data_IF_609662685466
#
_entry.id   IF_609662685466
#
_cell.length_a   1.000
_cell.length_b   1.000
_cell.length_c   1.000
_cell.angle_alpha   90.00
_cell.angle_beta   90.00
_cell.angle_gamma   90.00
#
_symmetry.space_group_name_H-M   'P 1'
#
loop_
_entity.id
_entity.type
_entity.pdbx_description
1 polymer ?
#
# COMPACT_ATOMS: atom_id res chain seq x y z
N UNK A 1 -9.11 12.53 10.15
CA UNK A 1 -7.91 12.91 9.45
C UNK A 1 -7.54 14.16 8.95
N UNK A 2 -6.91 14.91 10.66
CA UNK A 2 -6.93 16.50 10.67
C UNK A 2 -5.57 17.00 10.39
N UNK A 3 -4.64 16.18 11.00
CA UNK A 3 -3.50 16.68 11.51
C UNK A 3 -2.38 16.22 9.99
N UNK A 4 -2.99 14.77 9.49
CA UNK A 4 -1.81 14.31 8.87
C UNK A 4 -1.92 14.93 7.15
N UNK A 5 -3.15 15.84 6.84
CA UNK A 5 -2.99 16.38 5.48
C UNK A 5 -1.94 17.83 5.72
N UNK A 6 -2.24 18.55 7.01
CA UNK A 6 -1.07 19.50 7.48
C UNK A 6 0.25 19.32 7.79
N UNK A 7 0.08 18.26 8.01
CA UNK A 7 2.26 17.59 8.29
C UNK A 7 2.74 17.16 7.54
N UNK A 8 1.74 16.54 6.02
CA UNK A 8 2.36 16.03 4.81
C UNK A 8 2.72 17.47 3.90
N UNK A 9 1.25 18.35 3.90
CA UNK A 9 1.95 19.63 3.23
C UNK A 9 3.14 20.38 3.87
N UNK A 10 3.22 20.51 5.00
CA UNK A 10 4.73 20.75 5.26
C UNK A 10 5.90 20.26 4.62
N UNK A 11 6.21 18.91 4.88
CA UNK A 11 7.05 18.07 4.13
C UNK A 11 7.19 18.33 2.61
N UNK A 12 6.11 18.40 2.27
CA UNK A 12 6.46 19.20 0.81
C UNK A 12 6.88 20.44 0.46
N UNK A 13 6.28 21.23 0.94
CA UNK A 13 7.01 22.70 0.98
C UNK A 13 8.42 22.41 1.45
N UNK A 14 9.05 21.47 2.03
CA UNK A 14 10.50 21.45 2.47
C UNK A 14 11.07 20.57 1.17
N UNK A 15 10.35 19.82 0.77
CA UNK A 15 10.87 18.48 -0.22
C UNK A 15 11.30 19.34 -1.58
N UNK A 16 10.19 19.98 -1.62
CA UNK A 16 10.13 20.39 -3.63
C UNK A 16 11.55 21.63 -3.53
N UNK A 17 12.13 22.12 -2.57
CA UNK A 17 13.44 23.08 -3.23
C UNK A 17 14.28 21.89 -3.47
N UNK A 18 14.87 20.47 -2.82
CA UNK A 18 15.55 19.41 -2.86
C UNK A 18 15.78 18.76 -4.17
N UNK A 19 14.53 18.70 -4.42
CA UNK A 19 13.88 18.01 -5.81
C UNK A 19 14.29 18.85 -6.84
N UNK A 20 14.00 20.03 -6.90
CA UNK A 20 14.84 20.47 -7.55
C UNK A 20 16.22 21.60 -7.48
N UNK A 21 16.31 20.91 -6.98
CA UNK A 21 18.01 21.37 -6.53
C UNK A 21 19.05 20.00 -6.79
N UNK A 22 18.66 18.68 -7.04
CA UNK A 22 18.63 17.40 -7.36
C UNK A 22 18.55 17.43 -8.75
N UNK A 23 17.39 17.92 -9.28
CA UNK A 23 17.18 17.87 -10.70
C UNK A 23 18.31 18.82 -11.56
N UNK A 24 18.51 19.98 -10.74
CA UNK A 24 19.60 20.94 -11.43
C UNK A 24 21.07 20.48 -11.83
N UNK A 25 21.34 19.78 -10.48
CA UNK A 25 22.54 19.15 -10.47
C UNK A 25 22.46 17.34 -11.16
N UNK A 26 21.83 17.05 -11.58
CA UNK A 26 21.71 16.25 -12.44
C UNK A 26 21.74 16.82 -13.91
N UNK A 27 20.76 17.31 -14.74
CA UNK A 27 20.30 18.17 -15.61
C UNK A 27 22.31 18.73 -15.72
N UNK A 28 22.91 19.49 -15.21
CA UNK A 28 24.01 20.05 -14.98
C UNK A 28 25.24 19.19 -15.48
N UNK A 29 25.49 17.80 -14.66
CA UNK A 29 26.50 17.02 -14.65
C UNK A 29 26.09 15.68 -16.17
N UNK A 30 24.72 15.67 -16.68
CA UNK A 30 24.16 14.43 -17.61
C UNK A 30 23.17 15.49 -18.89
N UNK A 31 24.01 16.65 -19.22
CA UNK A 31 23.37 17.35 -19.97
C UNK A 31 22.92 16.94 -21.54
N UNK A 32 23.42 15.68 -21.98
CA UNK A 32 22.57 15.17 -22.90
C UNK A 32 21.14 14.02 -22.81
N UNK A 33 20.46 14.30 -21.42
CA UNK A 33 19.86 13.26 -20.76
C UNK A 33 18.74 13.79 -20.24
N UNK A 34 17.67 13.93 -20.83
CA UNK A 34 15.96 15.03 -20.74
C UNK A 34 15.40 13.55 -19.83
N UNK A 35 15.74 12.24 -20.27
CA UNK A 35 14.96 11.48 -19.45
C UNK A 35 15.14 10.94 -18.26
N UNK A 36 15.65 11.62 -17.19
CA UNK A 36 16.09 11.58 -16.14
C UNK A 36 14.64 11.80 -14.94
N UNK A 37 14.45 11.00 -14.46
CA UNK A 37 13.61 10.59 -13.46
C UNK A 37 14.04 10.73 -12.44
N UNK A 38 13.58 11.27 -11.30
CA UNK A 38 13.87 11.07 -9.53
C UNK A 38 12.52 10.19 -9.15
N UNK A 39 12.96 9.06 -8.71
CA UNK A 39 11.88 8.38 -7.67
C UNK A 39 11.87 8.81 -6.78
N UNK A 40 10.46 9.39 -6.42
CA UNK A 40 10.30 9.57 -5.10
C UNK A 40 9.55 8.53 -4.36
N UNK A 41 9.91 8.57 -3.08
CA UNK A 41 8.69 7.82 -1.83
C UNK A 41 7.59 8.06 -1.87
N UNK A 42 6.56 7.44 -2.18
CA UNK A 42 5.22 7.27 -1.95
C UNK A 42 4.37 8.17 -1.08
N UNK A 43 4.78 8.49 0.05
CA UNK A 43 5.01 9.34 1.10
C UNK A 43 4.59 10.87 0.45
N UNK A 44 5.46 11.22 -0.59
CA UNK A 44 5.64 12.45 -0.96
C UNK A 44 3.78 12.79 -1.92
N UNK A 45 3.58 11.45 -2.50
CA UNK A 45 2.50 11.46 -3.54
C UNK A 45 1.33 11.81 -2.27
N UNK A 46 1.28 11.55 -1.33
CA UNK A 46 0.16 12.00 -0.33
C UNK A 46 -0.17 12.94 -0.22
N UNK A 47 0.83 13.87 -0.30
CA UNK A 47 0.10 15.31 -0.02
C UNK A 47 -0.17 15.51 -1.47
N UNK A 48 -0.70 15.24 -2.15
CA UNK A 48 -1.92 15.42 -3.41
C UNK A 48 -3.16 15.63 -3.12
N UNK A 49 -3.78 16.27 -3.29
CA UNK A 49 -5.48 16.89 -2.84
C UNK A 49 -6.40 16.15 -3.15
N UNK A 50 -5.75 15.09 -4.48
CA UNK A 50 -6.90 13.92 -5.00
C UNK A 50 -6.57 12.86 -4.15
N UNK A 51 -5.57 12.30 -3.61
CA UNK A 51 -5.07 11.06 -2.89
C UNK A 51 -5.74 11.70 -1.52
N UNK A 52 -5.54 13.00 -0.62
CA UNK A 52 -6.28 13.19 0.51
C UNK A 52 -7.50 12.72 0.39
N UNK A 53 -8.46 13.50 -0.51
CA UNK A 53 -9.76 13.43 -0.38
C UNK A 53 -10.22 11.88 -0.46
N UNK A 54 -9.90 11.15 -1.74
CA UNK A 54 -9.64 9.74 -1.71
C UNK A 54 -9.85 8.87 -0.04
N UNK A 55 -8.37 9.40 0.44
CA UNK A 55 -8.25 8.84 1.67
C UNK A 55 -9.57 8.94 2.69
N UNK A 56 -9.87 9.98 2.90
CA UNK A 56 -10.83 10.78 3.60
C UNK A 56 -12.50 10.54 3.05
N UNK A 57 -12.49 10.10 1.68
CA UNK A 57 -14.07 9.13 1.79
C UNK A 57 -13.86 7.37 2.08
N UNK A 58 -12.52 7.07 1.53
CA UNK A 58 -12.39 5.55 1.73
C UNK A 58 -12.27 4.96 3.11
N UNK A 59 -11.84 6.56 4.32
CA UNK A 59 -12.13 6.08 6.05
C UNK A 59 -13.27 5.64 6.10
N UNK A 60 -14.50 6.18 6.35
CA UNK A 60 -15.79 5.70 6.33
C UNK A 60 -16.20 4.27 5.75
N UNK A 61 -16.02 4.45 4.31
CA UNK A 61 -16.04 3.05 3.71
C UNK A 61 -15.86 1.72 4.11
N UNK A 62 -14.17 1.99 4.26
CA UNK A 62 -13.62 0.98 4.82
C UNK A 62 -13.60 0.18 6.23
N UNK A 63 -14.29 1.43 7.24
CA UNK A 63 -14.95 0.88 8.42
C UNK A 63 -16.63 0.27 8.18
N UNK A 64 -17.28 0.90 7.29
CA UNK A 64 -18.33 -0.03 6.77
C UNK A 64 -18.13 -1.04 6.35
N UNK A 65 -16.76 -1.68 5.26
CA UNK A 65 -16.50 -2.57 4.90
C UNK A 65 -16.66 -3.99 6.00
N UNK A 66 -15.32 -3.48 6.99
CA UNK A 66 -15.28 -4.04 7.97
C UNK A 66 -16.39 -4.60 8.95
N UNK A 67 -17.55 -3.86 9.04
CA UNK A 67 -18.59 -4.43 9.78
C UNK A 67 -19.70 -5.39 9.02
N UNK A 68 -19.75 -4.66 7.66
CA UNK A 68 -20.59 -5.71 6.90
C UNK A 68 -20.06 -7.32 6.27
N UNK A 69 -18.71 -7.31 6.04
CA UNK A 69 -18.10 -8.25 5.15
C UNK A 69 -18.34 -9.90 6.30
N UNK A 70 -18.21 -10.30 5.20
CA UNK A 70 -18.88 -11.87 6.16
C UNK A 70 -17.32 -12.75 6.24
N UNK A 71 -17.10 -12.86 7.34
CA UNK A 71 -15.96 -13.80 7.59
C UNK A 71 -14.72 -12.74 8.15
N UNK A 72 -14.70 -11.42 8.33
CA UNK A 72 -13.86 -9.90 8.88
C UNK A 72 -14.02 -10.57 10.35
N UNK A 73 -12.61 -10.52 10.83
CA UNK A 73 -12.40 -10.47 12.54
C UNK A 73 -11.70 -9.27 13.00
N UNK A 74 -11.09 -8.28 11.63
CA UNK A 74 -10.13 -7.36 11.96
C UNK A 74 -10.72 -6.17 11.65
N UNK A 75 -10.94 -4.74 12.57
CA UNK A 75 -11.29 -3.59 12.55
C UNK A 75 -10.28 -2.61 12.28
N UNK A 76 -9.98 -1.50 10.92
CA UNK A 76 -8.81 -1.12 10.75
C UNK A 76 -8.52 -0.30 11.15
N UNK A 77 -8.90 0.03 12.43
CA UNK A 77 -8.74 1.35 13.40
C UNK A 77 -7.64 2.16 13.63
N UNK A 78 -6.06 1.44 13.74
CA UNK A 78 -5.25 1.98 13.64
C UNK A 78 -4.45 2.11 12.31
N UNK A 79 -4.76 1.25 11.22
CA UNK A 79 -4.67 1.80 9.44
C UNK A 79 -5.52 2.74 9.14
N UNK A 80 -6.52 3.16 9.72
CA UNK A 80 -7.40 4.26 8.68
C UNK A 80 -6.35 5.63 8.24
N UNK A 81 -5.27 5.97 9.07
CA UNK A 81 -4.56 6.60 8.53
C UNK A 81 -3.44 6.54 6.99
N UNK A 82 -3.53 4.90 7.25
CA UNK A 82 -2.51 4.92 5.99
C UNK A 82 -3.31 4.39 4.96
N UNK A 83 -4.39 4.12 4.67
CA UNK A 83 -5.32 4.52 3.62
C UNK A 83 -5.18 5.34 2.77
N UNK A 84 -3.80 5.96 2.84
CA UNK A 84 -3.75 7.63 2.19
C UNK A 84 -2.82 6.99 1.26
N UNK A 85 -1.78 6.22 1.64
CA UNK A 85 -0.62 5.37 1.18
C UNK A 85 -1.20 4.68 0.22
N UNK A 86 -2.21 3.79 0.44
CA UNK A 86 -3.13 2.49 -0.44
C UNK A 86 -3.57 3.50 -1.42
N UNK A 87 -4.41 4.35 -1.22
CA UNK A 87 -4.77 4.99 -2.64
C UNK A 87 -3.94 5.68 -3.44
N UNK A 88 -2.94 6.27 -2.73
CA UNK A 88 -1.98 7.20 -3.42
C UNK A 88 -1.57 6.27 -4.61
N UNK A 89 -1.54 4.91 -4.94
CA UNK A 89 -0.96 4.36 -5.82
C UNK A 89 -2.14 3.73 -7.12
N UNK A 90 -3.38 3.55 -6.51
CA UNK A 90 -4.34 3.77 -7.49
C UNK A 90 -4.85 4.51 -7.31
N UNK A 91 -4.52 6.15 -7.50
CA UNK A 91 -5.59 7.07 -7.72
C UNK A 91 -3.70 7.94 -8.76
N UNK A 92 -2.70 7.73 -8.48
CA UNK A 92 -1.36 7.74 -9.48
C UNK A 92 -1.88 6.46 -10.78
N UNK A 93 -2.39 5.17 -10.54
CA UNK A 93 -2.92 4.96 -11.37
C UNK A 93 -3.90 5.12 -12.54
N UNK A 94 -5.06 5.89 -11.75
CA UNK A 94 -6.32 6.42 -11.75
C UNK A 94 -6.11 7.87 -12.59
N UNK A 95 -4.55 8.00 -12.68
CA UNK A 95 -4.49 9.68 -12.90
C UNK A 95 -5.30 10.88 -12.16
N UNK A 96 -5.34 10.49 -10.98
CA UNK A 96 -5.64 11.17 -10.35
C UNK A 96 -7.68 11.61 -10.17
N UNK A 97 -8.26 10.57 -10.54
CA UNK A 97 -9.39 10.36 -10.50
C UNK A 97 -9.96 10.04 -9.40
N UNK A 98 -10.53 10.73 -8.60
CA UNK A 98 -11.01 10.18 -6.92
C UNK A 98 -12.38 9.06 -7.44
N UNK A 99 -13.12 9.46 -8.02
CA UNK A 99 -14.29 8.20 -8.21
C UNK A 99 -13.93 7.03 -9.25
N UNK A 100 -12.75 6.91 -9.63
CA UNK A 100 -12.04 5.62 -10.29
C UNK A 100 -11.54 5.07 -9.23
N UNK A 101 -10.61 5.87 -8.25
CA UNK A 101 -10.00 5.62 -7.58
C UNK A 101 -10.53 4.55 -6.43
N UNK A 102 -11.41 5.47 -5.78
CA UNK A 102 -12.66 5.19 -4.96
C UNK A 102 -13.01 3.78 -5.42
N UNK A 103 -13.66 3.41 -6.19
CA UNK A 103 -14.46 2.56 -7.19
C UNK A 103 -13.32 1.02 -6.73
N UNK A 104 -11.94 1.23 -7.19
CA UNK A 104 -11.00 0.29 -7.44
C UNK A 104 -10.65 -0.02 -5.94
N UNK A 105 -10.11 1.16 -5.29
CA UNK A 105 -9.70 0.59 -3.87
C UNK A 105 -10.99 -0.16 -3.05
N UNK A 106 -12.32 -0.38 -3.45
CA UNK A 106 -13.03 -0.90 -2.38
C UNK A 106 -12.64 -2.31 -2.45
N UNK A 107 -12.59 -3.14 -3.64
CA UNK A 107 -12.24 -4.79 -3.82
C UNK A 107 -10.97 -4.78 -3.32
N UNK A 108 -10.10 -4.18 -3.40
CA UNK A 108 -8.49 -3.54 -2.68
C UNK A 108 -8.58 -4.06 -0.70
N UNK A 109 -9.76 -2.82 -0.73
CA UNK A 109 -10.08 -2.80 0.97
C UNK A 109 -10.67 -4.34 0.98
N UNK A 110 -11.47 -5.27 0.38
CA UNK A 110 -11.85 -6.71 0.81
C UNK A 110 -11.34 -7.10 0.93
N UNK A 111 -10.08 -7.41 -0.42
CA UNK A 111 -9.28 -8.23 -0.24
C UNK A 111 -8.28 -8.11 1.23
N UNK A 112 -7.62 -7.13 1.33
CA UNK A 112 -6.13 -6.87 2.43
C UNK A 112 -7.60 -7.46 3.84
N UNK A 113 -8.64 -7.05 3.99
CA UNK A 113 -9.67 -7.26 5.52
C UNK A 113 -9.63 -8.78 5.39
N UNK A 114 -9.98 -9.39 4.15
CA UNK A 114 -10.24 -10.62 4.46
C UNK A 114 -8.68 -11.98 4.44
N UNK A 115 -7.63 -11.17 4.06
CA UNK A 115 -6.55 -12.01 4.32
C UNK A 115 -5.50 -11.89 5.58
N UNK A 116 -6.22 -9.56 6.14
CA UNK A 116 -5.80 -9.62 7.73
C UNK A 116 -6.62 -10.12 8.49
N UNK A 117 -7.37 -11.22 8.47
CA UNK A 117 -8.18 -11.68 8.84
C UNK A 117 -7.35 -13.53 8.65
N UNK A 118 -7.24 -14.18 8.37
CA UNK A 118 -6.87 -14.77 8.17
C UNK A 118 -5.26 -14.93 9.02
N UNK A 119 -4.56 -13.63 8.44
CA UNK A 119 -2.73 -13.89 9.54
C UNK A 119 -2.95 -13.41 10.50
N UNK A 120 -4.18 -12.67 10.99
CA UNK A 120 -3.91 -12.61 12.36
C UNK A 120 -3.35 -13.72 13.12
N UNK A 121 -4.07 -14.56 13.04
CA UNK A 121 -3.38 -16.24 14.41
C UNK A 121 -1.83 -16.02 14.26
N UNK A 122 -1.59 -15.98 12.97
CA UNK A 122 -0.06 -16.40 12.97
C UNK A 122 0.79 -15.66 13.65
N UNK A 123 0.63 -13.98 13.04
CA UNK A 123 0.95 -12.55 13.76
C UNK A 123 0.38 -13.05 15.20
N UNK A 124 -0.68 -13.22 15.91
CA UNK A 124 -0.74 -13.54 17.34
C UNK A 124 0.19 -14.36 17.71
N UNK A 125 0.44 -15.37 17.16
CA UNK A 125 1.83 -16.66 17.40
C UNK A 125 2.81 -16.06 17.76
N UNK A 126 3.67 -15.31 16.80
CA UNK A 126 4.82 -14.90 16.43
C UNK A 126 4.56 -13.68 18.02
N UNK A 127 3.92 -13.40 18.39
CA UNK A 127 4.04 -11.93 19.41
C UNK A 127 4.15 -12.30 20.59
N UNK A 128 3.54 -13.71 20.57
CA UNK A 128 3.55 -14.73 21.95
C UNK A 128 5.28 -15.35 21.99
N UNK A 129 5.20 -15.62 20.74
CA UNK A 129 7.05 -16.06 21.17
C UNK A 129 8.08 -15.38 21.41
N UNK A 130 8.07 -13.92 21.54
CA UNK A 130 8.98 -13.13 21.53
C UNK A 130 8.25 -12.16 23.10
N UNK A 131 7.51 -12.78 23.73
CA UNK A 131 6.57 -12.67 24.90
C UNK A 131 6.54 -11.13 24.53
N UNK A 132 5.63 -10.68 23.66
CA UNK A 132 5.10 -9.62 23.83
C UNK A 132 3.67 -9.37 24.92
N UNK A 133 4.00 -8.11 25.91
CA UNK A 133 3.06 -7.60 26.88
C UNK A 133 1.98 -7.53 26.31
N UNK A 134 0.85 -8.05 26.01
CA UNK A 134 -0.49 -7.75 25.52
C UNK A 134 -1.23 -6.95 26.63
N UNK A 135 -2.04 -5.82 26.61
CA UNK A 135 -2.99 -5.49 27.35
C UNK A 135 -3.54 -6.24 27.97
N UNK A 136 -3.60 -5.29 29.72
CA UNK A 136 -4.69 -6.32 30.92
C UNK A 136 -6.05 -6.29 29.90
N UNK A 137 -6.64 -7.51 29.78
CA UNK A 137 -7.58 -7.90 28.92
C UNK A 137 -7.75 -7.60 27.79
N UNK A 138 -6.64 -7.63 27.17
CA UNK A 138 -6.90 -8.36 25.43
C UNK A 138 -6.42 -9.41 25.00
N UNK A 139 -8.00 -10.02 24.71
CA UNK A 139 -8.34 -11.96 24.41
C UNK A 139 -8.64 -11.53 22.86
N UNK A 140 -7.74 -10.17 22.30
CA UNK A 140 -8.14 -10.23 20.87
C UNK A 140 -6.90 -10.89 19.89
N UNK A 141 -6.89 -11.08 18.86
CA UNK A 141 -6.12 -11.48 18.22
C UNK A 141 -5.09 -10.24 17.35
N UNK A 142 -3.70 -10.29 17.23
CA UNK A 142 -2.67 -8.96 16.92
C UNK A 142 -3.02 -9.32 15.30
N UNK A 143 -3.51 -8.27 14.75
CA UNK A 143 -3.72 -8.09 13.39
C UNK A 143 -2.82 -6.51 12.38
N UNK A 144 -2.82 -6.43 11.54
CA UNK A 144 -2.82 -5.40 10.55
C UNK A 144 -3.34 -5.49 9.48
N UNK A 145 -3.76 -4.23 8.98
CA UNK A 145 -4.59 -3.89 8.02
C UNK A 145 -4.34 -4.14 6.29
N UNK A 146 -3.01 -3.00 6.66
CA UNK A 146 -1.98 -2.92 5.47
C UNK A 146 -0.89 -4.04 5.54
N UNK A 147 -0.45 -3.90 6.37
CA UNK A 147 0.89 -5.02 6.70
C UNK A 147 0.38 -6.44 6.37
N UNK A 148 -0.40 -6.58 7.57
CA UNK A 148 -1.39 -7.97 7.25
C UNK A 148 -2.75 -8.51 6.70
N UNK A 149 -2.96 -7.67 5.79
CA UNK A 149 -3.62 -7.56 4.92
C UNK A 149 -3.14 -7.85 3.13
N UNK A 150 -2.05 -7.62 3.20
CA UNK A 150 -1.18 -7.52 1.72
C UNK A 150 -1.09 -8.66 1.20
N UNK A 151 -1.46 -8.72 0.18
CA UNK A 151 -1.62 -9.90 -0.73
C UNK A 151 -0.33 -11.00 -1.21
N UNK A 152 0.69 -10.02 -1.59
CA UNK A 152 2.16 -10.41 -1.85
C UNK A 152 2.71 -11.37 -0.44
N UNK A 153 2.29 -10.66 0.92
CA UNK A 153 2.81 -11.13 1.84
C UNK A 153 2.65 -12.37 2.59
N UNK A 154 1.13 -12.28 2.32
CA UNK A 154 0.22 -13.22 2.18
C UNK A 154 0.87 -14.87 1.45
N UNK A 155 0.84 -14.17 0.09
CA UNK A 155 1.55 -15.55 -0.62
C UNK A 155 2.74 -15.61 -0.18
N UNK A 156 3.54 -15.06 -0.05
CA UNK A 156 4.96 -15.33 0.34
C UNK A 156 4.50 -16.41 1.60
N UNK A 157 3.93 -16.62 2.61
CA UNK A 157 3.74 -17.24 3.83
C UNK A 157 3.19 -18.05 3.62
N UNK A 158 1.94 -18.29 3.02
CA UNK A 158 1.21 -19.66 2.04
C UNK A 158 2.43 -20.47 1.66
N UNK A 159 3.46 -19.84 0.47
CA UNK A 159 4.56 -20.40 -0.08
C UNK A 159 5.43 -21.12 1.16
N UNK A 160 5.71 -20.65 2.61
CA UNK A 160 6.88 -21.08 3.38
C UNK A 160 5.61 -22.48 3.97
N UNK A 161 4.46 -22.26 4.09
CA UNK A 161 3.88 -23.11 4.97
C UNK A 161 3.34 -24.13 3.79
N UNK A 162 4.32 -24.16 2.69
CA UNK A 162 3.71 -25.76 1.68
C UNK A 162 2.80 -26.05 1.56
N UNK A 163 1.88 -24.69 1.06
CA UNK A 163 0.70 -24.91 -0.02
C UNK A 163 0.60 -25.06 -1.17
N UNK A 164 0.35 -26.03 -1.42
CA UNK A 164 0.51 -26.50 -3.03
C UNK A 164 0.02 -25.35 -4.17
N UNK A 165 -0.91 -24.80 -3.72
CA UNK A 165 -1.54 -23.86 -4.55
C UNK A 165 -0.98 -22.67 -4.41
N UNK A 166 -0.28 -21.86 -3.78
CA UNK A 166 0.73 -21.08 -3.74
C UNK A 166 2.00 -21.09 -4.32
N UNK A 167 2.16 -22.42 -4.17
CA UNK A 167 3.73 -22.75 -4.66
C UNK A 167 3.51 -23.28 -6.18
N UNK A 168 2.21 -23.62 -6.94
CA UNK A 168 2.11 -23.48 -8.39
C UNK A 168 1.52 -22.50 -8.79
N UNK A 169 1.09 -21.13 -8.00
CA UNK A 169 1.06 -20.03 -8.68
C UNK A 169 2.37 -19.54 -9.13
N UNK A 170 3.56 -19.57 -8.55
CA UNK A 170 5.03 -19.39 -8.63
C UNK A 170 5.29 -18.81 -9.93
N UNK A 171 5.32 -20.13 -11.35
CA UNK A 171 5.88 -19.49 -12.58
C UNK A 171 4.54 -18.96 -13.26
N UNK A 172 3.41 -19.14 -12.84
CA UNK A 172 2.27 -18.28 -13.16
C UNK A 172 2.62 -16.58 -13.54
N UNK A 173 3.14 -15.96 -12.07
CA UNK A 173 3.37 -15.49 -11.49
C UNK A 173 4.92 -14.80 -12.31
N UNK A 174 5.73 -15.44 -12.00
CA UNK A 174 7.07 -15.51 -12.85
C UNK A 174 6.60 -14.87 -14.66
N UNK A 175 6.10 -16.16 -15.35
CA UNK A 175 5.11 -15.77 -16.51
C UNK A 175 4.55 -14.26 -16.62
N UNK A 176 4.20 -14.12 -16.40
CA UNK A 176 3.00 -12.34 -16.44
C UNK A 176 4.57 -11.31 -15.89
N UNK A 177 5.14 -11.90 -15.16
CA UNK A 177 6.00 -10.66 -14.90
C UNK A 177 7.18 -10.56 -16.37
N UNK A 178 7.30 -11.37 -16.34
CA UNK A 178 8.08 -11.85 -18.13
C UNK A 178 7.66 -11.20 -18.92
N UNK A 179 5.93 -11.55 -19.17
CA UNK A 179 5.16 -10.50 -20.18
C UNK A 179 5.46 -9.41 -20.05
N UNK A 180 5.30 -8.55 -18.61
CA UNK A 180 5.09 -7.49 -18.45
C UNK A 180 6.62 -6.88 -18.84
N UNK A 181 7.59 -7.49 -18.08
CA UNK A 181 8.95 -7.35 -18.50
C UNK A 181 9.24 -7.05 -20.59
N UNK A 182 9.08 -8.34 -21.18
CA UNK A 182 8.94 -7.98 -22.76
C UNK A 182 8.12 -6.65 -23.36
N UNK A 183 7.02 -6.69 -22.82
CA UNK A 183 6.33 -5.08 -23.54
C UNK A 183 6.76 -4.09 -22.83
N UNK A 184 7.13 -4.04 -21.72
CA UNK A 184 7.83 -2.86 -21.29
C UNK A 184 9.18 -2.55 -21.47
N UNK A 185 10.06 -3.35 -21.95
CA UNK A 185 11.56 -3.44 -22.34
C UNK A 185 11.41 -2.36 -23.76
N UNK A 186 11.15 -1.99 -24.41
CA UNK A 186 10.96 -1.14 -25.72
C UNK A 186 10.42 0.35 -24.89
N UNK A 187 10.28 0.59 -23.84
CA UNK A 187 9.38 1.51 -23.69
C UNK A 187 10.37 2.55 -22.54
N UNK A 188 11.02 1.52 -22.36
CA UNK A 188 12.34 1.82 -20.78
C UNK A 188 13.63 1.88 -21.63
N UNK A 189 13.98 0.94 -22.76
CA UNK A 189 15.17 1.39 -22.89
C UNK A 189 15.31 1.50 -24.05
N UNK A 190 14.34 1.94 -25.10
CA UNK A 190 14.18 2.91 -26.40
C UNK A 190 14.62 4.32 -25.80
#
# INVERSE_FOLDING_TARGET
MFILPRMVRILMEGLLPLSEAIKKYLNAKYPDRDDLYIGLDIAVAVGNPAIISTALLLTPISVFIAFVLPGNEVLPLGDLANLAVMASMIALASRGNIFRTVLAAIPVIIADLWIATKIAPFITGMAKDVNFKFAEGSSGQVSSFLDGGNPFRFWLLEIFNGNLIAIGLVPVIALVLYGIFRMTRSTVYA
#
